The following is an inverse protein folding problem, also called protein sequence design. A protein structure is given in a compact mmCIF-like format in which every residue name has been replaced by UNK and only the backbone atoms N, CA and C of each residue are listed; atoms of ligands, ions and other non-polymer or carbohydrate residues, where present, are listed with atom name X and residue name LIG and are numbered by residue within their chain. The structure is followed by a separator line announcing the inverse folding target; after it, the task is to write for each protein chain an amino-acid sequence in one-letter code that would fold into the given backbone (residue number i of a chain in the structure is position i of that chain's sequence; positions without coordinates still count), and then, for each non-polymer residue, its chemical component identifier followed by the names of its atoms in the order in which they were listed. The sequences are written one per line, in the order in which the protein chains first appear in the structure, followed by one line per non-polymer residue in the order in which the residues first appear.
data_IF_994889442274
#
_entry.id   IF_994889442274
#
_cell.length_a   1.000
_cell.length_b   1.000
_cell.length_c   1.000
_cell.angle_alpha   90.00
_cell.angle_beta   90.00
_cell.angle_gamma   90.00
#
_symmetry.space_group_name_H-M   'P 1'
#
loop_
_entity.id
_entity.type
_entity.pdbx_description
1 polymer ?
#
# COMPACT_ATOMS: atom_id res chain seq x y z
N UNK A 1 12.54 -0.61 22.59
CA UNK A 1 11.84 0.88 21.54
C UNK A 1 10.52 1.34 22.23
N UNK A 2 10.84 2.62 22.14
CA UNK A 2 9.45 3.54 22.30
C UNK A 2 8.37 3.35 21.25
N UNK A 3 6.94 2.44 21.36
CA UNK A 3 6.25 2.23 20.86
C UNK A 3 5.48 3.76 19.97
N UNK A 4 5.64 4.59 20.11
CA UNK A 4 5.02 5.83 19.64
C UNK A 4 6.10 6.29 18.57
N UNK A 5 7.77 5.96 18.48
CA UNK A 5 8.69 5.96 18.21
C UNK A 5 8.37 4.97 16.51
N UNK A 6 7.51 4.11 16.96
CA UNK A 6 7.84 2.79 16.48
C UNK A 6 6.34 2.81 15.34
N UNK A 7 5.58 3.47 15.78
CA UNK A 7 4.33 3.74 14.79
C UNK A 7 4.51 4.95 14.24
N UNK A 8 4.96 6.21 14.17
CA UNK A 8 5.47 7.02 13.78
C UNK A 8 6.77 6.61 12.55
N UNK A 9 7.04 6.40 12.63
CA UNK A 9 8.03 5.90 11.44
C UNK A 9 7.12 4.69 10.77
N UNK A 10 6.84 3.70 11.21
CA UNK A 10 5.67 2.71 10.21
C UNK A 10 4.68 3.59 9.21
N UNK A 11 4.13 4.61 9.81
CA UNK A 11 3.45 5.53 9.20
C UNK A 11 4.38 6.34 8.19
N UNK A 12 5.46 7.16 8.46
CA UNK A 12 6.38 7.72 7.74
C UNK A 12 7.01 6.54 6.18
N UNK A 13 7.22 5.73 6.87
CA UNK A 13 7.55 4.26 5.45
C UNK A 13 6.16 4.05 4.71
N UNK A 14 4.88 3.97 5.50
CA UNK A 14 3.65 3.85 4.21
C UNK A 14 3.35 5.23 3.50
N UNK A 15 4.04 6.48 4.21
CA UNK A 15 3.69 7.57 2.81
C UNK A 15 4.67 7.89 1.99
N UNK A 16 5.99 7.18 2.41
CA UNK A 16 7.34 7.28 1.40
C UNK A 16 7.10 5.95 0.45
N UNK A 17 6.34 4.99 0.50
CA UNK A 17 6.38 3.65 -0.05
C UNK A 17 4.95 4.38 -1.19
N UNK A 18 4.47 5.40 -0.59
CA UNK A 18 3.06 6.32 -1.65
C UNK A 18 3.42 6.74 -2.52
N UNK A 19 4.48 7.51 -1.81
CA UNK A 19 5.21 8.75 -2.87
C UNK A 19 5.79 8.07 -4.13
N UNK A 20 6.76 7.30 -3.78
CA UNK A 20 7.24 5.95 -4.74
C UNK A 20 6.26 5.77 -5.64
N UNK A 21 5.22 5.03 -5.61
CA UNK A 21 4.20 4.74 -6.33
C UNK A 21 3.60 6.01 -7.36
N UNK A 22 3.18 6.73 -6.86
CA UNK A 22 3.05 8.10 -7.65
C UNK A 22 4.21 8.32 -8.53
N UNK A 23 5.66 8.16 -8.44
CA UNK A 23 6.49 8.60 -8.93
C UNK A 23 6.02 7.34 -9.93
N UNK A 24 5.57 6.28 -10.00
CA UNK A 24 5.93 5.12 -10.82
C UNK A 24 4.71 5.15 -11.71
N UNK A 25 3.96 5.84 -11.07
CA UNK A 25 2.33 5.38 -11.82
C UNK A 25 2.31 6.93 -12.99
N UNK A 26 2.85 8.08 -12.25
CA UNK A 26 3.31 9.51 -13.41
C UNK A 26 4.52 9.31 -14.37
N UNK A 27 5.06 8.03 -14.53
CA UNK A 27 6.16 7.82 -15.25
C UNK A 27 5.51 7.32 -16.90
N UNK A 28 5.29 8.40 -17.26
CA UNK A 28 4.38 8.02 -19.01
C UNK A 28 2.79 8.58 -18.97
N UNK A 29 2.75 9.56 -17.76
CA UNK A 29 1.31 10.15 -18.27
C UNK A 29 1.92 11.92 -18.53
N UNK A 30 1.13 12.13 -19.34
CA UNK A 30 1.43 13.67 -19.86
C UNK A 30 0.36 14.64 -18.38
N UNK A 31 0.91 16.01 -18.39
CA UNK A 31 0.54 16.46 -17.66
C UNK A 31 -0.64 16.41 -16.71
N UNK A 32 -1.07 15.60 -15.88
CA UNK A 32 -2.15 15.03 -15.96
C UNK A 32 -3.37 16.71 -15.34
N UNK A 33 -4.49 16.33 -15.84
CA UNK A 33 -5.19 17.23 -15.17
C UNK A 33 -5.54 17.28 -13.55
N UNK A 34 -6.36 17.85 -13.04
CA UNK A 34 -6.07 17.76 -11.22
C UNK A 34 -6.74 16.57 -10.78
N UNK A 35 -7.88 16.17 -11.50
CA UNK A 35 -8.69 14.92 -11.33
C UNK A 35 -8.02 13.47 -11.68
N UNK A 36 -7.44 13.38 -12.26
CA UNK A 36 -6.60 12.49 -12.84
C UNK A 36 -4.98 12.26 -11.96
N UNK A 37 -4.77 13.47 -10.91
CA UNK A 37 -3.79 13.39 -9.91
C UNK A 37 -4.50 13.35 -8.95
N UNK A 38 -5.09 13.48 -8.48
CA UNK A 38 -6.18 13.06 -7.51
C UNK A 38 -6.06 11.52 -7.01
N UNK A 39 -6.88 11.47 -8.41
CA UNK A 39 -6.73 9.90 -8.88
C UNK A 39 -5.52 8.62 -8.40
N UNK A 40 -4.56 8.91 -9.39
CA UNK A 40 -3.18 8.58 -8.96
C UNK A 40 -2.78 8.47 -7.44
N UNK A 41 -2.89 10.02 -6.73
CA UNK A 41 -2.61 10.25 -5.56
C UNK A 41 -3.31 8.74 -4.85
N UNK A 42 -4.53 8.83 -4.79
CA UNK A 42 -5.40 7.93 -3.83
C UNK A 42 -5.23 6.33 -4.50
N UNK A 43 -5.21 6.33 -5.58
CA UNK A 43 -4.62 4.49 -6.16
C UNK A 43 -3.63 4.11 -5.38
N UNK A 44 -2.40 5.49 -4.90
CA UNK A 44 -0.76 5.32 -4.66
C UNK A 44 -1.24 4.76 -3.28
N UNK A 45 -1.96 5.35 -2.02
CA UNK A 45 -2.19 5.32 -0.95
C UNK A 45 -2.84 4.07 -0.82
N UNK A 46 -4.15 3.79 -1.65
CA UNK A 46 -4.80 1.92 -1.32
C UNK A 46 -4.07 1.59 -1.68
N UNK A 47 -3.25 1.31 -2.54
CA UNK A 47 -1.90 0.03 -2.83
C UNK A 47 -0.80 0.44 -1.13
N UNK A 48 -0.28 1.35 -0.79
CA UNK A 48 0.20 1.27 0.70
C UNK A 48 -0.35 0.58 1.83
N UNK A 49 -1.59 1.35 1.75
CA UNK A 49 -2.59 0.14 2.94
C UNK A 49 -2.42 -0.71 2.62
N UNK A 50 -2.49 -1.16 1.30
CA UNK A 50 -2.82 -2.81 1.38
C UNK A 50 -1.82 -3.54 1.64
N UNK A 51 -0.44 -3.04 1.15
CA UNK A 51 0.63 -3.58 1.37
C UNK A 51 1.01 -3.83 2.93
N UNK A 52 1.01 -2.56 3.45
CA UNK A 52 1.26 -2.86 5.10
C UNK A 52 0.53 -3.36 5.48
N UNK A 53 -1.01 -3.18 5.81
CA UNK A 53 -2.24 -4.01 6.25
C UNK A 53 -1.74 -5.66 6.00
N UNK A 54 -1.21 -6.02 5.06
CA UNK A 54 -0.43 -7.10 4.86
C UNK A 54 0.69 -7.81 5.05
N UNK A 55 1.55 -7.20 5.88
CA UNK A 55 2.81 -7.47 6.28
C UNK A 55 2.30 -7.00 8.00
N UNK A 56 1.12 -6.19 8.30
CA UNK A 56 1.14 -6.27 9.76
C UNK A 56 0.16 -7.52 10.23
N UNK A 57 -0.57 -7.93 9.03
CA UNK A 57 -0.86 -9.53 9.25
C UNK A 57 -0.04 -10.41 9.65
N UNK A 58 1.09 -10.30 8.49
CA UNK A 58 1.95 -11.37 8.82
C UNK A 58 2.75 -11.34 9.97
N UNK A 59 2.75 -9.75 10.24
CA UNK A 59 3.88 -9.93 11.37
C UNK A 59 3.37 -10.72 12.78
N UNK A 60 1.85 -10.30 12.91
CA UNK A 60 1.22 -10.92 13.84
C UNK A 60 0.97 -12.43 13.94
N UNK A 61 0.92 -12.81 13.03
CA UNK A 61 0.42 -14.12 12.33
C UNK A 61 1.31 -15.48 12.73
N UNK A 62 0.95 -16.89 12.75
CA UNK A 62 1.53 -17.89 12.78
C UNK A 62 2.47 -18.15 12.03
N UNK A 63 2.46 -17.91 11.00
CA UNK A 63 3.30 -18.52 9.66
C UNK A 63 3.55 -17.03 9.32
N UNK A 64 5.41 -16.66 9.50
CA UNK A 64 5.92 -15.68 9.19
C UNK A 64 6.71 -16.71 8.11
N UNK A 65 6.18 -17.26 7.42
CA UNK A 65 7.47 -17.36 6.05
C UNK A 65 7.31 -15.83 5.18
N UNK A 66 7.89 -16.39 3.63
CA UNK A 66 7.99 -14.70 2.94
C UNK A 66 7.05 -15.89 1.89
N UNK A 67 6.42 -17.04 1.96
CA UNK A 67 5.87 -16.81 1.00
C UNK A 67 4.54 -16.76 1.38
N UNK A 68 4.11 -16.95 2.72
CA UNK A 68 3.10 -16.47 3.20
C UNK A 68 2.53 -14.89 3.04
N UNK A 69 3.57 -14.06 3.45
CA UNK A 69 3.83 -12.49 2.88
C UNK A 69 3.68 -12.00 1.75
N UNK A 70 4.08 -13.10 0.49
CA UNK A 70 4.20 -12.94 -0.80
C UNK A 70 2.18 -13.06 -1.02
N UNK A 71 1.98 -14.55 -0.52
CA UNK A 71 0.18 -14.96 -0.80
C UNK A 71 -0.39 -13.62 -0.18
N UNK A 72 -0.28 -13.18 0.96
CA UNK A 72 -1.06 -12.06 1.62
C UNK A 72 -0.91 -10.51 0.56
N UNK A 73 0.50 -10.11 0.57
CA UNK A 73 0.27 -8.78 -0.07
C UNK A 73 0.04 -9.36 -1.67
N UNK A 74 -0.29 -10.21 -2.42
CA UNK A 74 -1.04 -10.82 -3.42
C UNK A 74 -2.34 -10.55 -3.69
N UNK A 75 -3.21 -10.99 -2.17
CA UNK A 75 -4.58 -11.26 -1.95
C UNK A 75 -5.05 -9.94 -2.09
N UNK A 76 -3.90 -9.19 -1.05
CA UNK A 76 -4.57 -7.38 -0.44
C UNK A 76 -4.89 -6.79 -2.01
N UNK A 77 -3.51 -6.99 -2.87
CA UNK A 77 -3.86 -6.07 -3.71
C UNK A 77 -4.80 -6.57 -4.85
N UNK A 78 -4.94 -7.64 -5.05
CA UNK A 78 -5.86 -8.34 -5.97
C UNK A 78 -7.26 -8.14 -5.34
N UNK A 79 -7.85 -7.94 -4.11
CA UNK A 79 -8.58 -7.14 -3.45
C UNK A 79 -9.32 -5.65 -3.76
N UNK A 80 -7.61 -5.14 -3.78
CA UNK A 80 -8.44 -3.37 -4.23
C UNK A 80 -8.83 -3.47 -5.85
N UNK A 81 -7.94 -4.58 -6.86
CA UNK A 81 -8.29 -4.49 -8.20
C UNK A 81 -9.62 -5.01 -8.68
N UNK A 82 -9.88 -5.63 -7.40
CA UNK A 82 -11.69 -6.43 -7.99
C UNK A 82 -12.39 -5.35 -6.89
N UNK A 83 -12.08 -4.40 -6.27
CA UNK A 83 -13.17 -3.62 -5.67
C UNK A 83 -13.23 -3.66 -4.37
N UNK A 84 -13.03 -2.45 -2.68
CA UNK A 84 -12.98 -3.22 -2.22
C UNK A 84 -14.53 -3.13 -1.82
N UNK A 85 -14.87 -4.39 -1.28
CA UNK A 85 -15.85 -4.59 -1.37
C UNK A 85 -16.97 -4.63 -2.45
N UNK A 86 -16.80 -5.66 -3.82
CA UNK A 86 -18.26 -5.71 -4.42
C UNK A 86 -19.17 -6.90 -3.34
N UNK A 87 -20.34 -6.15 -3.08
CA UNK A 87 -21.33 -6.74 -2.65
C UNK A 87 -22.49 -6.56 -3.42
#
# INVERSE_FOLDING_TARGET
LDPGRIVRHTRQLEADFADAIVEQLSRGADSAAGDERLHTIVTARCIAAAVFGAMEMWMVGTDRSLDELTRLCSTALRSLREGVAAD
#
